data_IF_510236955352
#
_entry.id   IF_510236955352
#
_cell.length_a   1.000
_cell.length_b   1.000
_cell.length_c   1.000
_cell.angle_alpha   90.00
_cell.angle_beta   90.00
_cell.angle_gamma   90.00
#
_symmetry.space_group_name_H-M   'P 1'
#
loop_
_entity.id
_entity.type
_entity.pdbx_description
1 polymer ?
#
# COMPACT_ATOMS: atom_id res chain seq x y z
N UNK A 1 -6.14 -46.58 14.40
CA UNK A 1 -4.95 -47.77 13.58
C UNK A 1 -5.09 -47.40 12.11
N UNK A 2 -4.03 -46.66 11.38
CA UNK A 2 -3.59 -47.01 10.05
C UNK A 2 -3.13 -45.63 9.99
N UNK A 3 -1.61 -45.47 10.56
CA UNK A 3 -0.08 -45.59 9.37
C UNK A 3 0.06 -44.41 8.56
N UNK A 4 1.00 -43.89 8.71
CA UNK A 4 2.22 -43.38 8.00
C UNK A 4 2.03 -43.40 6.39
N UNK A 5 2.56 -42.31 5.92
CA UNK A 5 3.80 -42.26 4.63
C UNK A 5 4.22 -41.12 4.82
N UNK A 6 5.60 -41.67 5.11
CA UNK A 6 6.66 -40.51 4.62
C UNK A 6 6.55 -40.90 3.23
N UNK A 7 6.92 -39.55 2.48
CA UNK A 7 7.94 -39.29 1.53
C UNK A 7 8.59 -38.10 1.40
N UNK A 8 9.86 -38.35 1.67
CA UNK A 8 10.92 -37.81 1.50
C UNK A 8 10.87 -37.48 -0.32
N UNK A 9 11.14 -36.30 -0.58
CA UNK A 9 12.19 -36.14 -1.68
C UNK A 9 12.74 -34.67 -1.83
N UNK A 10 14.15 -35.17 -1.93
CA UNK A 10 15.64 -34.71 -2.01
C UNK A 10 15.55 -34.30 -3.38
N UNK A 11 15.81 -33.45 -3.95
CA UNK A 11 16.66 -33.01 -5.43
C UNK A 11 16.76 -31.31 -5.49
N UNK A 12 17.42 -30.68 -5.44
CA UNK A 12 19.11 -30.23 -6.03
C UNK A 12 19.10 -29.22 -6.45
N UNK A 13 20.54 -28.33 -5.95
CA UNK A 13 20.65 -27.01 -6.26
C UNK A 13 21.08 -26.88 -7.63
N UNK A 14 20.97 -25.92 -7.80
CA UNK A 14 21.50 -24.83 -9.56
C UNK A 14 22.08 -23.89 -9.00
N UNK A 15 23.06 -23.89 -9.19
CA UNK A 15 24.15 -22.35 -8.82
C UNK A 15 23.97 -22.01 -10.46
N UNK A 16 23.90 -20.85 -10.38
CA UNK A 16 23.94 -20.19 -11.73
C UNK A 16 24.53 -18.60 -11.27
N UNK A 17 26.31 -19.02 -11.38
CA UNK A 17 27.10 -17.72 -11.47
C UNK A 17 27.06 -16.88 -12.62
N UNK A 18 26.72 -16.01 -13.22
CA UNK A 18 27.25 -15.20 -14.00
C UNK A 18 28.13 -13.23 -13.56
N UNK A 19 29.48 -13.66 -13.42
CA UNK A 19 30.16 -13.05 -13.47
C UNK A 19 30.18 -12.17 -15.13
N UNK A 20 29.98 -10.73 -14.51
CA UNK A 20 30.87 -10.10 -15.86
C UNK A 20 31.07 -8.93 -15.68
N UNK A 21 32.29 -8.55 -15.38
CA UNK A 21 33.41 -8.00 -15.17
C UNK A 21 33.56 -6.96 -16.99
N UNK A 22 33.12 -5.70 -17.07
CA UNK A 22 33.16 -5.07 -17.80
C UNK A 22 33.90 -3.68 -17.98
N UNK A 23 35.43 -4.01 -17.29
CA UNK A 23 36.33 -2.40 -17.29
C UNK A 23 36.79 -1.94 -18.80
N UNK A 24 36.15 -0.31 -19.11
CA UNK A 24 36.50 0.49 -20.21
C UNK A 24 36.83 1.14 -20.17
N UNK A 25 38.36 1.29 -19.51
CA UNK A 25 39.32 2.54 -19.92
C UNK A 25 39.22 3.60 -21.03
N UNK A 26 38.80 4.20 -20.76
CA UNK A 26 39.12 5.43 -22.14
C UNK A 26 39.86 6.59 -21.49
N UNK A 27 41.42 7.12 -21.56
CA UNK A 27 42.07 7.67 -21.34
C UNK A 27 41.78 8.89 -22.46
N UNK A 28 41.51 9.98 -22.28
CA UNK A 28 42.07 11.51 -23.77
C UNK A 28 42.14 12.42 -22.63
N UNK A 29 43.63 12.57 -22.92
CA UNK A 29 44.41 13.57 -22.86
C UNK A 29 43.99 14.87 -23.50
N UNK A 30 43.67 16.26 -23.47
CA UNK A 30 43.61 17.38 -24.42
C UNK A 30 43.84 18.52 -23.18
N UNK A 31 44.75 19.03 -24.00
CA UNK A 31 45.75 19.95 -23.08
C UNK A 31 44.86 21.63 -23.78
N UNK A 32 44.75 22.36 -23.17
CA UNK A 32 44.86 23.91 -23.81
C UNK A 32 43.32 25.21 -22.97
N UNK A 33 44.43 25.49 -22.17
CA UNK A 33 44.27 27.24 -22.01
C UNK A 33 43.21 27.60 -22.11
N UNK A 34 42.59 28.64 -20.83
CA UNK A 34 42.30 30.25 -20.90
C UNK A 34 40.60 30.40 -21.06
N UNK A 35 40.63 30.77 -19.42
CA UNK A 35 40.10 32.16 -19.36
C UNK A 35 38.46 31.84 -19.91
N UNK A 36 37.51 32.36 -18.94
CA UNK A 36 36.67 33.20 -18.56
C UNK A 36 35.25 32.82 -17.86
N UNK A 37 35.19 33.44 -16.47
CA UNK A 37 33.70 33.72 -16.01
C UNK A 37 32.49 32.61 -16.30
N UNK A 38 31.82 31.86 -16.22
CA UNK A 38 30.67 31.54 -16.18
C UNK A 38 30.68 30.58 -14.88
N UNK A 39 29.19 31.03 -14.71
CA UNK A 39 28.55 30.62 -13.33
C UNK A 39 28.43 29.10 -13.57
N UNK A 40 28.37 28.46 -12.97
CA UNK A 40 28.61 26.79 -12.42
C UNK A 40 27.42 26.40 -12.17
N UNK A 41 26.68 26.33 -13.47
CA UNK A 41 25.54 25.20 -13.70
C UNK A 41 25.52 23.84 -12.87
N UNK A 42 25.52 23.91 -11.77
CA UNK A 42 25.42 22.42 -11.36
C UNK A 42 23.93 22.04 -11.74
N UNK A 43 23.93 21.05 -12.75
CA UNK A 43 22.89 20.19 -12.79
C UNK A 43 22.24 19.42 -11.84
N UNK A 44 21.11 20.02 -11.33
CA UNK A 44 20.39 19.45 -9.78
C UNK A 44 20.41 17.96 -10.75
N UNK A 45 21.25 17.38 -10.74
CA UNK A 45 20.14 15.31 -10.99
C UNK A 45 19.29 15.94 -10.44
N UNK A 46 18.06 15.71 -10.66
CA UNK A 46 16.35 16.03 -10.33
C UNK A 46 16.17 14.58 -10.92
N UNK A 47 16.98 13.63 -10.33
CA UNK A 47 16.59 12.22 -9.89
C UNK A 47 16.38 11.63 -9.05
N UNK A 48 15.01 11.38 -8.70
CA UNK A 48 14.13 10.30 -8.21
C UNK A 48 13.71 10.17 -6.46
N UNK A 49 14.28 11.62 -5.83
CA UNK A 49 14.06 11.27 -4.75
C UNK A 49 12.63 12.66 -4.10
N UNK A 50 12.33 13.04 -5.10
CA UNK A 50 11.00 13.89 -5.06
C UNK A 50 9.85 13.52 -5.20
N UNK A 51 9.26 12.40 -5.46
CA UNK A 51 8.27 11.92 -5.47
C UNK A 51 7.97 11.39 -4.21
N UNK A 52 8.60 10.61 -3.61
CA UNK A 52 8.35 10.40 -2.33
C UNK A 52 7.83 11.73 -1.12
N UNK A 53 8.52 12.66 -1.52
CA UNK A 53 8.30 13.51 -0.21
C UNK A 53 6.57 14.23 0.03
N UNK A 54 6.19 13.99 -0.97
CA UNK A 54 4.36 14.15 -0.66
C UNK A 54 3.79 13.23 -1.35
N UNK A 55 3.51 11.98 0.64
CA UNK A 55 2.55 11.16 0.22
C UNK A 55 1.67 11.32 1.04
N UNK A 56 0.05 10.63 1.19
CA UNK A 56 -0.69 10.40 2.15
C UNK A 56 -0.16 11.01 3.76
N UNK A 57 0.84 9.45 3.99
CA UNK A 57 1.50 9.12 5.14
C UNK A 57 2.48 10.20 5.29
N UNK A 58 2.60 11.45 5.19
CA UNK A 58 3.22 12.28 5.46
C UNK A 58 3.09 14.20 5.55
N UNK A 59 1.47 13.84 4.40
CA UNK A 59 1.11 14.90 3.61
C UNK A 59 0.03 15.17 4.76
N UNK A 60 -1.03 14.19 4.91
CA UNK A 60 -2.28 14.17 5.63
C UNK A 60 -2.78 13.89 7.04
N UNK A 61 -3.31 14.36 7.80
CA UNK A 61 -4.03 14.32 9.09
C UNK A 61 -5.12 12.95 8.63
N UNK A 62 -4.12 11.53 9.19
CA UNK A 62 -5.08 10.51 8.86
C UNK A 62 -5.72 10.18 10.18
N UNK A 63 -5.42 10.81 11.15
CA UNK A 63 -6.12 9.92 12.39
C UNK A 63 -7.71 10.46 12.28
N UNK A 64 -8.54 9.74 12.55
CA UNK A 64 -10.36 9.99 12.52
C UNK A 64 -11.25 8.76 12.17
N UNK A 65 -12.17 9.01 12.07
CA UNK A 65 -12.95 8.21 11.93
C UNK A 65 -14.06 8.34 10.47
N UNK A 66 -13.80 7.55 9.96
CA UNK A 66 -14.36 7.33 8.37
C UNK A 66 -15.14 6.22 8.58
N UNK A 67 -16.76 6.64 7.66
CA UNK A 67 -17.72 5.76 7.41
C UNK A 67 -18.34 5.84 5.95
N UNK A 68 -19.10 4.73 5.73
CA UNK A 68 -19.68 4.55 4.95
C UNK A 68 -20.19 3.37 4.65
N UNK A 69 -21.08 3.28 3.46
CA UNK A 69 -21.66 1.64 2.82
C UNK A 69 -21.13 1.43 1.80
N UNK A 70 -20.32 0.19 1.75
CA UNK A 70 -19.84 -0.81 1.48
C UNK A 70 -20.73 -1.31 0.25
N UNK A 71 -20.70 -1.83 -0.72
CA UNK A 71 -21.39 -2.60 -1.42
C UNK A 71 -21.46 -4.08 -0.93
N UNK A 72 -22.67 -4.88 -1.47
CA UNK A 72 -22.79 -6.31 -1.02
C UNK A 72 -23.41 -6.95 -1.40
N UNK A 73 -23.19 -8.59 -2.35
CA UNK A 73 -23.25 -9.34 -3.04
C UNK A 73 -24.82 -9.88 -2.98
N UNK A 74 -24.95 -10.36 -1.43
CA UNK A 74 -26.38 -10.59 -0.44
C UNK A 74 -27.03 -10.01 0.12
N UNK A 75 -27.06 -8.54 0.63
CA UNK A 75 -27.38 -7.79 1.54
C UNK A 75 -27.57 -6.47 0.86
N UNK A 76 -28.24 -5.16 1.18
CA UNK A 76 -28.69 -4.44 1.04
C UNK A 76 -27.81 -3.09 1.22
N UNK A 77 -26.22 -3.83 2.00
CA UNK A 77 -24.86 -3.03 1.59
C UNK A 77 -24.54 -3.44 3.16
N UNK A 78 -23.15 -2.78 3.40
CA UNK A 78 -22.15 -3.51 4.70
C UNK A 78 -21.52 -1.86 5.39
N UNK A 79 -22.66 -1.41 6.56
CA UNK A 79 -22.03 0.22 7.20
C UNK A 79 -20.96 -0.49 7.68
N UNK A 80 -19.83 0.44 7.18
CA UNK A 80 -18.10 0.29 7.66
C UNK A 80 -18.09 1.79 8.25
N UNK A 81 -17.72 1.75 9.51
CA UNK A 81 -16.72 2.49 10.51
C UNK A 81 -15.53 2.14 10.51
N UNK A 82 -14.51 2.81 9.76
CA UNK A 82 -13.08 2.50 10.16
C UNK A 82 -12.16 3.83 11.07
N UNK A 83 -12.25 3.82 12.28
CA UNK A 83 -11.46 4.39 13.07
C UNK A 83 -9.88 4.53 12.88
N UNK A 84 -9.09 5.62 12.82
CA UNK A 84 -7.56 5.28 12.72
C UNK A 84 -7.06 6.30 14.23
N UNK A 85 -5.90 5.87 14.91
CA UNK A 85 -6.13 6.44 15.73
C UNK A 85 -4.27 6.51 15.60
N UNK A 86 -4.17 7.96 16.69
CA UNK A 86 -2.40 8.42 16.65
C UNK A 86 -1.51 7.45 17.40
N UNK A 87 -1.62 5.83 17.42
CA UNK A 87 -0.91 4.98 18.15
C UNK A 87 -0.68 3.73 16.82
N UNK A 88 -1.02 4.51 16.14
CA UNK A 88 -1.32 3.12 14.67
C UNK A 88 -2.17 1.77 15.30
N UNK A 89 -3.28 2.29 15.50
CA UNK A 89 -4.00 0.84 16.02
C UNK A 89 -5.51 1.88 15.20
N UNK A 90 -6.10 1.03 15.25
CA UNK A 90 -7.78 0.90 14.00
C UNK A 90 -8.87 0.09 15.40
N UNK A 91 -9.65 0.68 15.05
CA UNK A 91 -11.06 -0.01 15.24
C UNK A 91 -11.92 0.24 13.86
N UNK A 92 -12.38 -1.00 13.30
CA UNK A 92 -13.21 -1.64 12.55
C UNK A 92 -14.61 -1.93 12.90
N UNK A 93 -15.56 -1.35 12.23
CA UNK A 93 -17.09 -1.71 12.69
C UNK A 93 -17.69 -1.69 11.26
N UNK A 94 -18.45 -3.16 11.33
CA UNK A 94 -19.35 -3.60 10.21
C UNK A 94 -20.66 -3.91 10.89
N UNK A 95 -21.31 -3.68 9.95
CA UNK A 95 -23.05 -3.99 10.32
C UNK A 95 -23.86 -3.97 8.66
N UNK A 96 -24.38 -5.30 8.57
CA UNK A 96 -25.03 -6.46 7.42
C UNK A 96 -26.28 -5.53 7.42
N UNK A 97 -26.56 -4.50 7.03
CA UNK A 97 -27.90 -3.81 6.15
C UNK A 97 -29.00 -5.22 5.46
N UNK A 98 -30.12 -5.18 5.82
CA UNK A 98 -30.93 -6.05 5.16
C UNK A 98 -30.38 -7.82 5.75
N UNK A 99 -29.96 -8.00 6.25
CA UNK A 99 -29.31 -9.19 7.22
C UNK A 99 -29.25 -9.63 8.34
N UNK A 100 -30.11 -10.54 9.16
CA UNK A 100 -29.98 -11.08 10.56
C UNK A 100 -30.60 -9.75 11.09
N UNK A 101 -30.07 -9.76 12.54
CA UNK A 101 -30.51 -8.51 13.55
C UNK A 101 -30.25 -7.40 13.81
N UNK A 102 -29.00 -7.40 12.60
CA UNK A 102 -28.27 -6.31 12.00
C UNK A 102 -27.06 -6.05 13.39
N UNK A 103 -26.41 -7.15 14.19
CA UNK A 103 -25.67 -6.41 15.21
C UNK A 103 -24.26 -5.96 14.42
N UNK A 104 -23.44 -5.45 15.13
CA UNK A 104 -22.64 -5.17 14.81
C UNK A 104 -21.37 -5.52 14.98
N UNK A 105 -20.27 -5.90 14.28
CA UNK A 105 -19.08 -6.89 14.47
C UNK A 105 -17.83 -5.59 14.83
N UNK A 106 -17.12 -6.06 15.39
CA UNK A 106 -16.14 -5.24 16.17
C UNK A 106 -14.91 -5.92 15.69
N UNK A 107 -13.78 -5.08 15.00
CA UNK A 107 -12.74 -6.02 15.06
C UNK A 107 -11.25 -4.44 15.52
N UNK A 108 -10.80 -4.69 16.14
CA UNK A 108 -8.97 -4.31 16.52
C UNK A 108 -8.04 -4.45 16.62
N UNK A 109 -7.26 -4.07 15.97
CA UNK A 109 -5.69 -4.18 15.59
C UNK A 109 -4.80 -2.70 15.27
N UNK A 110 -3.85 -3.01 14.92
CA UNK A 110 -2.65 -2.29 14.34
C UNK A 110 -2.72 -2.25 12.82
N UNK A 111 -2.40 -1.00 12.56
CA UNK A 111 -2.29 -0.40 11.09
C UNK A 111 -1.00 -0.17 10.52
N UNK A 112 -0.67 -0.39 9.69
CA UNK A 112 0.83 0.01 8.87
C UNK A 112 0.47 0.28 7.73
N UNK A 113 1.47 0.90 6.97
CA UNK A 113 1.97 1.38 5.60
C UNK A 113 2.23 0.41 4.66
N UNK A 114 1.66 0.19 3.56
CA UNK A 114 2.21 -0.58 2.80
C UNK A 114 2.95 0.14 1.42
N UNK A 115 3.14 1.20 1.48
CA UNK A 115 3.42 2.49 0.61
C UNK A 115 2.94 3.51 1.37
N UNK A 116 3.54 4.72 0.67
CA UNK A 116 3.47 5.85 1.33
C UNK A 116 1.51 6.54 1.16
N UNK A 117 1.00 5.91 0.75
CA UNK A 117 -0.66 6.09 0.34
C UNK A 117 -1.44 4.93 0.57
N UNK A 118 -1.20 3.45 0.92
CA UNK A 118 -1.85 2.91 1.36
C UNK A 118 -1.55 1.85 2.90
N UNK A 119 -2.71 1.66 3.10
CA UNK A 119 -2.56 1.02 4.81
C UNK A 119 -3.28 -0.13 4.50
N UNK A 120 -2.49 -1.18 5.22
CA UNK A 120 -2.94 -2.26 5.91
C UNK A 120 -3.36 -2.45 7.53
N UNK A 121 -4.90 -3.00 7.91
CA UNK A 121 -5.22 -3.61 8.58
C UNK A 121 -5.17 -4.51 9.17
N UNK A 122 -4.32 -4.74 10.11
CA UNK A 122 -3.74 -5.95 10.35
C UNK A 122 -4.40 -6.97 11.35
N UNK A 123 -4.63 -8.23 11.15
CA UNK A 123 -5.48 -8.71 12.00
C UNK A 123 -7.87 -9.05 11.57
N UNK A 124 -7.35 -7.92 10.55
CA UNK A 124 -8.94 -8.06 10.45
C UNK A 124 -9.50 -9.02 9.19
N UNK A 125 -10.11 -9.26 9.82
CA UNK A 125 -10.78 -10.72 9.24
C UNK A 125 -11.73 -11.01 8.43
N UNK A 126 -12.74 -9.52 8.70
CA UNK A 126 -14.15 -9.50 8.14
C UNK A 126 -14.11 -8.38 6.62
N UNK A 127 -13.87 -9.37 5.63
CA UNK A 127 -14.35 -8.32 4.95
C UNK A 127 -13.00 -7.37 4.01
N UNK A 128 -13.01 -6.19 3.43
CA UNK A 128 -11.20 -5.92 3.23
C UNK A 128 -10.56 -5.40 4.26
N UNK A 129 -9.22 -5.51 3.94
CA UNK A 129 -8.48 -4.76 5.41
C UNK A 129 -7.15 -3.67 4.24
N UNK A 130 -7.47 -3.92 3.17
CA UNK A 130 -6.93 -2.41 2.53
C UNK A 130 -7.24 -1.32 1.80
N UNK A 131 -6.18 -0.56 2.29
CA UNK A 131 -7.33 1.18 2.09
C UNK A 131 -6.17 2.31 1.36
N UNK A 132 -6.87 2.56 -0.07
CA UNK A 132 -6.11 4.06 0.09
C UNK A 132 -6.04 5.25 0.83
N UNK A 133 -5.13 5.79 1.20
CA UNK A 133 -5.74 7.24 2.26
C UNK A 133 -5.89 8.65 1.47
N UNK A 134 -6.97 8.74 1.23
CA UNK A 134 -6.84 10.13 0.52
C UNK A 134 -7.45 11.57 1.51
N UNK A 135 -7.38 12.44 1.12
CA UNK A 135 -8.02 13.61 2.36
C UNK A 135 -9.16 13.37 2.38
N UNK A 136 -9.60 13.58 3.91
CA UNK A 136 -10.48 13.06 4.47
C UNK A 136 -11.35 11.48 3.70
N UNK A 137 -10.66 10.90 3.20
CA UNK A 137 -11.20 9.67 2.82
C UNK A 137 -10.47 8.30 3.21
N UNK A 138 -10.82 7.34 3.32
CA UNK A 138 -10.36 5.82 2.81
C UNK A 138 -10.68 5.33 1.62
N UNK A 139 -10.42 4.71 0.56
CA UNK A 139 -11.09 4.12 -0.35
C UNK A 139 -10.78 2.94 -0.43
N UNK A 140 -11.61 1.73 -0.08
CA UNK A 140 -11.40 0.33 -0.03
C UNK A 140 -10.79 0.15 -1.25
N UNK A 141 -9.34 -0.81 -1.29
CA UNK A 141 -9.11 -1.46 -2.81
C UNK A 141 -9.33 -3.24 -2.41
N UNK A 142 -9.28 -3.79 -3.41
CA UNK A 142 -9.60 -5.27 -3.95
C UNK A 142 -8.54 -6.35 -3.34
N UNK A 143 -8.95 -7.51 -3.33
CA UNK A 143 -7.39 -8.03 -3.33
C UNK A 143 -6.32 -7.91 -3.24
N UNK A 144 -6.34 -7.85 -5.08
CA UNK A 144 -5.08 -7.16 -5.97
C UNK A 144 -4.22 -5.97 -5.33
N UNK A 145 -4.77 -5.09 -4.79
CA UNK A 145 -4.53 -3.69 -3.62
C UNK A 145 -4.82 -2.62 -4.70
N UNK A 146 -5.49 -2.43 -5.70
CA UNK A 146 -5.76 -1.60 -6.74
C UNK A 146 -7.34 -1.07 -6.25
N UNK A 147 -7.83 -0.20 -6.48
CA UNK A 147 -8.51 0.71 -6.45
C UNK A 147 -9.81 0.04 -7.52
N UNK A 148 -11.04 0.16 -6.77
CA UNK A 148 -12.16 -0.41 -8.03
C UNK A 148 -12.55 0.36 -8.69
N UNK A 149 -12.52 0.58 -9.89
CA UNK A 149 -13.11 1.57 -11.16
C UNK A 149 -14.52 1.43 -11.81
N UNK A 150 -14.93 2.31 -12.55
CA UNK A 150 -16.21 1.90 -13.04
C UNK A 150 -17.25 2.93 -11.92
N UNK A 151 -18.72 2.99 -12.61
CA UNK A 151 -19.58 3.39 -11.67
C UNK A 151 -19.76 2.77 -10.34
N UNK A 152 -19.07 2.20 -9.76
CA UNK A 152 -19.49 2.36 -8.49
C UNK A 152 -18.29 2.05 -7.62
N UNK A 153 -17.40 3.04 -8.32
CA UNK A 153 -16.53 3.37 -7.33
C UNK A 153 -16.15 3.83 -6.21
N UNK A 154 -17.29 4.43 -6.40
CA UNK A 154 -17.56 6.16 -5.18
C UNK A 154 -18.23 5.11 -3.70
N UNK A 155 -18.87 3.77 -4.20
CA UNK A 155 -19.16 3.44 -3.13
C UNK A 155 -18.13 2.45 -2.37
N UNK A 156 -17.47 2.54 -2.98
CA UNK A 156 -15.86 1.80 -2.00
C UNK A 156 -15.15 2.73 -0.72
N UNK A 157 -15.78 4.32 -1.25
CA UNK A 157 -14.97 5.16 -0.49
C UNK A 157 -15.88 5.54 0.81
N UNK A 158 -14.88 5.50 1.97
CA UNK A 158 -15.89 5.71 3.45
C UNK A 158 -15.09 7.39 3.73
N UNK A 159 -15.95 8.08 4.39
CA UNK A 159 -15.76 9.19 4.45
C UNK A 159 -15.29 9.75 5.81
N UNK A 160 -14.24 10.61 6.54
CA UNK A 160 -14.36 11.51 7.58
C UNK A 160 -15.26 12.33 8.08
#
# INVERSE_FOLDING_TARGET
>A
MMKKLLTLSLVSLLCWSCNNSGTSNSTETNTGIADTTTDEYIPIDATSDAADMHNAQNSLDVVGVYKGVLPCADCEGIETEVELKDDDTYVKKTKYLGKGDGDVQEEKGSFSWEDGSNIVLNGASDGPNKYFVGENTLTTLDLDGEKVTGELAENYVLKK
#
